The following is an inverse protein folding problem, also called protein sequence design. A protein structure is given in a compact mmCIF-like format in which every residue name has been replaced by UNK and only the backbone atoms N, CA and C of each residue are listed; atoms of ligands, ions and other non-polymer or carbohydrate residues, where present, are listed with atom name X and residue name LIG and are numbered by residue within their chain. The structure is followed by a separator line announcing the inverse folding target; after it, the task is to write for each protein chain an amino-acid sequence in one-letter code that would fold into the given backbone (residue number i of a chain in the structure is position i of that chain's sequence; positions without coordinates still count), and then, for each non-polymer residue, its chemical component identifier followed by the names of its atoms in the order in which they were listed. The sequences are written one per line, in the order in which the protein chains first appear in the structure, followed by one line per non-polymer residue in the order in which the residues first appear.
data_IF_983073857349
#
_entry.id   IF_983073857349
#
_cell.length_a   1.000
_cell.length_b   1.000
_cell.length_c   1.000
_cell.angle_alpha   90.00
_cell.angle_beta   90.00
_cell.angle_gamma   90.00
#
_symmetry.space_group_name_H-M   'P 1'
#
loop_
_entity.id
_entity.type
_entity.pdbx_description
1 polymer ?
#
# COMPACT_ATOMS: atom_id res chain seq x y z
N UNK A 1 45.80 -16.16 1.66
CA UNK A 1 45.22 -15.93 2.33
C UNK A 1 45.17 -14.47 2.14
N UNK A 2 44.32 -13.92 1.30
CA UNK A 2 43.87 -12.56 1.48
C UNK A 2 42.11 -11.85 1.54
N UNK A 3 42.01 -11.47 2.85
CA UNK A 3 40.94 -11.14 3.43
C UNK A 3 40.41 -9.40 2.68
N UNK A 4 39.48 -9.55 1.93
CA UNK A 4 38.96 -8.06 1.30
C UNK A 4 38.34 -7.70 2.36
N UNK A 5 38.91 -5.95 2.46
CA UNK A 5 38.63 -4.53 3.15
C UNK A 5 36.78 -4.84 2.78
N UNK A 6 36.31 -4.34 3.89
CA UNK A 6 34.86 -3.69 4.02
C UNK A 6 35.24 -2.43 3.69
N UNK A 7 35.03 -1.93 2.78
CA UNK A 7 34.39 -0.73 2.39
C UNK A 7 33.20 -0.04 2.93
N UNK A 8 33.65 0.53 4.10
CA UNK A 8 32.50 1.41 5.05
C UNK A 8 31.52 2.22 3.72
N UNK A 9 30.22 1.98 3.49
CA UNK A 9 29.43 2.65 3.18
C UNK A 9 29.16 4.40 3.93
N UNK A 10 30.03 5.17 3.71
CA UNK A 10 30.11 6.53 4.28
C UNK A 10 29.21 7.51 3.56
N UNK A 11 27.66 6.87 4.18
CA UNK A 11 26.57 8.00 3.66
C UNK A 11 26.52 9.41 4.48
N UNK A 12 27.44 10.28 4.09
CA UNK A 12 27.55 11.54 5.08
C UNK A 12 26.12 12.52 4.43
N UNK A 13 25.43 12.98 5.99
CA UNK A 13 24.35 13.70 5.41
C UNK A 13 24.83 15.35 4.82
N UNK A 14 23.76 15.63 3.43
CA UNK A 14 24.10 16.70 2.95
C UNK A 14 22.37 17.61 3.57
N UNK A 15 23.01 19.12 3.67
CA UNK A 15 21.88 19.85 3.68
C UNK A 15 22.05 20.69 2.66
N UNK A 16 20.11 20.77 1.66
CA UNK A 16 20.46 21.55 1.05
C UNK A 16 19.51 22.74 1.73
N UNK A 17 20.30 24.00 1.73
CA UNK A 17 20.09 25.14 1.78
C UNK A 17 19.15 25.74 0.71
N UNK A 18 17.71 26.32 1.01
CA UNK A 18 17.83 27.27 -0.37
C UNK A 18 17.93 28.84 -0.19
N UNK A 19 18.77 29.33 -1.12
CA UNK A 19 18.96 30.86 -0.82
C UNK A 19 17.79 31.40 -1.39
N UNK A 20 17.06 31.96 -0.53
CA UNK A 20 15.75 32.84 -0.73
C UNK A 20 16.31 33.50 -1.66
N UNK A 21 15.79 34.27 -2.25
CA UNK A 21 16.05 35.46 -3.46
C UNK A 21 16.09 36.69 -2.80
N UNK A 22 17.27 37.33 -2.30
CA UNK A 22 16.75 39.22 -1.49
C UNK A 22 16.09 40.24 -2.60
N UNK A 23 14.82 39.79 -2.68
CA UNK A 23 14.61 41.35 -3.03
C UNK A 23 14.68 42.35 -2.59
N UNK A 24 15.38 43.26 -3.97
CA UNK A 24 15.87 44.26 -4.25
C UNK A 24 14.86 45.49 -3.82
N UNK A 25 14.73 46.04 -2.20
CA UNK A 25 13.97 47.01 -2.46
C UNK A 25 15.08 48.74 -3.02
N UNK A 26 14.95 48.89 -3.89
CA UNK A 26 15.71 50.48 -4.06
C UNK A 26 14.93 51.44 -2.84
N UNK A 27 16.09 51.55 -1.73
CA UNK A 27 15.92 52.53 -1.17
C UNK A 27 17.57 53.67 -1.23
N UNK A 28 17.45 54.42 -1.79
CA UNK A 28 19.02 55.73 -1.85
C UNK A 28 19.27 56.13 -0.51
N UNK A 29 20.21 55.97 0.42
CA UNK A 29 20.59 56.61 1.04
C UNK A 29 22.22 56.49 1.37
N UNK A 30 23.18 57.12 0.67
CA UNK A 30 24.41 58.20 1.19
C UNK A 30 24.84 57.09 2.44
N UNK A 31 26.24 57.01 2.76
CA UNK A 31 26.81 56.48 4.00
C UNK A 31 27.98 55.28 4.32
N UNK A 32 29.39 55.67 3.80
CA UNK A 32 30.11 54.79 4.57
C UNK A 32 30.21 53.89 5.86
N UNK A 33 30.27 52.40 5.60
CA UNK A 33 31.50 51.45 6.32
C UNK A 33 30.77 50.38 6.87
N UNK A 34 32.62 49.53 6.14
CA UNK A 34 31.97 48.14 6.70
C UNK A 34 32.20 48.11 8.22
N UNK A 35 31.12 47.13 8.98
CA UNK A 35 31.82 46.39 10.05
C UNK A 35 31.26 45.20 9.62
N UNK A 36 32.01 43.98 9.94
CA UNK A 36 31.89 42.37 10.17
C UNK A 36 31.11 42.37 11.60
N UNK A 37 30.25 41.44 11.77
CA UNK A 37 29.69 41.68 12.77
C UNK A 37 29.39 40.27 13.06
N UNK A 38 30.30 39.10 13.78
CA UNK A 38 30.64 38.36 13.91
C UNK A 38 29.03 37.83 15.19
N UNK A 39 28.28 37.33 14.68
CA UNK A 39 27.00 36.56 16.10
C UNK A 39 27.82 36.06 17.06
N UNK A 40 27.85 36.98 18.36
CA UNK A 40 27.58 36.38 19.91
C UNK A 40 26.07 35.96 20.51
N UNK A 41 25.76 35.40 20.53
CA UNK A 41 24.71 34.51 21.16
C UNK A 41 24.44 35.22 22.64
N UNK A 42 23.99 36.20 23.42
CA UNK A 42 24.42 36.24 24.83
C UNK A 42 22.57 37.23 24.98
N UNK A 43 21.67 36.44 26.10
CA UNK A 43 20.45 36.69 27.05
C UNK A 43 20.21 38.23 27.46
N UNK A 44 19.84 39.27 26.18
CA UNK A 44 19.50 40.36 27.56
C UNK A 44 18.22 40.41 28.40
N UNK A 45 18.43 40.96 29.33
CA UNK A 45 18.03 40.69 30.45
C UNK A 45 16.97 42.17 30.27
N UNK A 46 15.33 41.88 30.87
CA UNK A 46 14.36 42.81 30.73
C UNK A 46 14.60 44.40 31.36
N UNK A 47 14.59 45.28 31.01
CA UNK A 47 13.45 46.68 31.63
C UNK A 47 13.94 47.91 30.88
N UNK A 48 12.71 48.50 30.31
CA UNK A 48 12.53 49.90 30.75
C UNK A 48 11.00 49.38 29.24
N UNK A 49 9.84 49.81 29.94
CA UNK A 49 8.86 49.91 29.32
C UNK A 49 8.67 51.27 29.02
N UNK A 50 7.79 51.82 27.51
CA UNK A 50 7.32 52.73 27.26
C UNK A 50 5.92 52.71 26.41
N UNK A 51 4.66 52.09 25.68
CA UNK A 51 3.95 52.63 25.62
C UNK A 51 3.75 53.29 24.44
N UNK A 52 3.51 52.40 22.82
CA UNK A 52 2.91 53.17 22.09
C UNK A 52 2.08 51.49 21.42
N UNK A 53 0.75 52.20 21.52
CA UNK A 53 -0.20 50.99 20.85
C UNK A 53 -0.02 51.37 19.12
N UNK A 54 0.20 50.34 19.06
CA UNK A 54 -0.18 49.66 16.60
C UNK A 54 0.25 48.76 16.78
N UNK A 55 -1.22 47.83 16.37
CA UNK A 55 -0.60 46.43 15.71
C UNK A 55 -0.78 45.10 16.38
N UNK A 56 -2.03 44.64 16.58
CA UNK A 56 -3.16 43.45 16.34
C UNK A 56 -2.85 42.40 15.28
N UNK A 57 -1.37 42.49 14.83
CA UNK A 57 -0.68 41.93 13.47
C UNK A 57 0.39 40.86 13.18
N UNK A 58 0.87 41.05 15.12
CA UNK A 58 2.06 40.14 15.62
C UNK A 58 2.12 38.46 15.61
N UNK A 59 0.50 38.25 16.13
CA UNK A 59 0.05 37.22 16.44
C UNK A 59 -1.16 36.56 15.10
N UNK A 60 -1.07 37.59 14.10
CA UNK A 60 -2.31 37.12 13.02
C UNK A 60 -1.36 36.29 12.19
N UNK A 61 -0.20 36.98 12.33
CA UNK A 61 0.89 36.96 11.27
C UNK A 61 1.64 35.85 11.46
N UNK A 62 1.91 35.13 12.40
CA UNK A 62 2.87 34.24 12.84
C UNK A 62 2.03 32.82 12.76
N UNK A 63 0.34 32.64 13.16
CA UNK A 63 0.15 31.67 12.73
C UNK A 63 -0.88 31.70 11.18
N UNK A 64 -0.72 32.24 10.24
CA UNK A 64 -0.93 32.84 9.41
C UNK A 64 0.61 31.99 8.26
N UNK A 65 1.82 32.12 8.79
CA UNK A 65 3.09 32.00 8.19
C UNK A 65 3.05 30.78 9.01
N UNK A 66 2.54 30.18 10.08
CA UNK A 66 2.66 28.37 10.67
C UNK A 66 2.08 27.67 9.71
N UNK A 67 0.81 28.70 9.02
CA UNK A 67 0.29 27.69 8.19
C UNK A 67 0.31 27.58 6.99
N UNK A 68 1.21 28.36 5.96
CA UNK A 68 1.73 28.48 5.52
C UNK A 68 3.25 27.31 5.11
N UNK A 69 3.74 27.79 6.41
CA UNK A 69 4.67 26.17 6.39
C UNK A 69 4.47 25.03 6.15
N UNK A 70 3.36 24.54 7.07
CA UNK A 70 2.61 23.15 7.11
C UNK A 70 1.97 22.92 5.41
N UNK A 71 1.64 23.93 4.67
CA UNK A 71 1.25 23.92 3.33
C UNK A 71 2.19 23.53 3.15
N UNK A 72 3.52 24.21 2.69
CA UNK A 72 4.69 23.70 2.16
C UNK A 72 5.32 21.75 2.32
N UNK A 73 4.90 21.99 3.61
CA UNK A 73 5.32 20.68 4.27
C UNK A 73 4.80 19.50 3.66
N UNK A 74 3.39 19.86 3.94
CA UNK A 74 2.80 18.35 3.09
C UNK A 74 2.42 18.50 2.03
N UNK A 75 2.78 19.53 1.09
CA UNK A 75 2.70 19.60 -0.24
C UNK A 75 3.84 18.98 -0.80
N UNK A 76 5.25 19.23 0.26
CA UNK A 76 6.67 18.75 -0.07
C UNK A 76 6.74 17.51 0.00
N UNK A 77 6.07 17.45 0.79
CA UNK A 77 5.95 15.64 1.87
C UNK A 77 5.33 14.50 0.62
N UNK A 78 3.94 15.03 0.13
CA UNK A 78 2.90 13.99 -0.74
C UNK A 78 3.53 14.46 -1.80
N UNK A 79 4.58 14.63 -2.42
CA UNK A 79 5.50 14.69 -3.86
C UNK A 79 6.74 13.62 -3.65
N UNK A 80 7.43 14.14 -2.38
CA UNK A 80 8.60 12.76 -1.73
C UNK A 80 7.55 11.19 -2.05
N UNK A 81 6.93 11.58 -1.30
CA UNK A 81 5.82 10.20 -0.84
C UNK A 81 5.39 9.31 -1.97
N UNK A 82 4.58 9.84 -3.09
CA UNK A 82 4.16 9.94 -4.72
C UNK A 82 5.52 9.62 -5.31
N UNK A 83 6.69 10.01 -5.17
CA UNK A 83 7.70 9.89 -6.16
C UNK A 83 8.04 8.85 -6.07
N UNK A 84 8.58 8.43 -4.42
CA UNK A 84 8.86 7.13 -3.80
C UNK A 84 7.91 6.16 -4.26
N UNK A 85 6.47 5.94 -4.42
CA UNK A 85 5.38 5.26 -4.41
C UNK A 85 5.97 4.91 -5.72
N UNK A 86 5.75 5.82 -6.76
CA UNK A 86 5.93 5.81 -8.64
C UNK A 86 7.27 4.82 -8.89
N UNK A 87 8.35 5.11 -8.22
CA UNK A 87 9.54 4.57 -8.34
C UNK A 87 9.32 3.21 -7.96
N UNK A 88 8.83 2.48 -6.74
CA UNK A 88 8.39 1.49 -6.11
C UNK A 88 7.68 0.87 -7.22
N UNK A 89 6.58 1.35 -7.35
CA UNK A 89 5.72 0.47 -8.12
C UNK A 89 6.13 0.55 -9.70
N UNK A 90 7.09 1.19 -10.27
CA UNK A 90 7.71 1.02 -11.79
C UNK A 90 8.45 -0.29 -11.72
N UNK A 91 9.39 -0.23 -10.73
CA UNK A 91 10.35 -1.21 -10.13
C UNK A 91 9.53 -2.85 -10.50
N UNK A 92 8.33 -2.92 -10.14
CA UNK A 92 7.34 -4.18 -10.02
C UNK A 92 6.62 -4.60 -10.88
N UNK A 93 6.51 -3.05 -11.74
CA UNK A 93 5.60 -3.62 -12.74
C UNK A 93 5.78 -4.49 -13.90
N UNK A 94 6.95 -5.11 -14.21
CA UNK A 94 7.16 -5.77 -15.30
C UNK A 94 6.49 -7.25 -14.27
N UNK A 95 7.15 -7.59 -12.80
CA UNK A 95 6.63 -8.87 -12.01
C UNK A 95 4.78 -9.12 -11.77
N UNK A 96 4.70 -7.66 -12.21
CA UNK A 96 2.95 -7.93 -11.81
C UNK A 96 2.50 -8.21 -13.33
N UNK A 97 3.05 -7.49 -14.26
CA UNK A 97 2.35 -8.09 -15.58
C UNK A 97 2.70 -9.41 -15.55
N UNK A 98 3.92 -10.31 -15.46
CA UNK A 98 3.99 -11.61 -15.24
C UNK A 98 2.85 -12.46 -14.56
N UNK A 99 2.53 -11.45 -13.02
CA UNK A 99 1.99 -12.31 -12.26
C UNK A 99 0.37 -12.70 -13.30
N UNK A 100 0.31 -11.15 -13.70
CA UNK A 100 -1.17 -10.97 -14.14
C UNK A 100 -1.40 -12.07 -15.28
N UNK A 101 -0.32 -11.71 -16.01
CA UNK A 101 -0.58 -12.88 -17.63
C UNK A 101 -0.49 -14.48 -16.97
N UNK A 102 0.04 -14.94 -15.54
CA UNK A 102 -0.42 -16.48 -15.05
C UNK A 102 -1.52 -16.58 -14.45
N UNK A 103 -1.90 -15.70 -14.20
CA UNK A 103 -3.65 -15.63 -13.39
C UNK A 103 -4.52 -16.01 -14.28
N UNK A 104 -4.34 -15.14 -16.12
CA UNK A 104 -4.84 -14.91 -17.33
C UNK A 104 -5.31 -16.72 -17.73
N UNK A 105 -3.80 -16.93 -18.09
CA UNK A 105 -3.39 -18.43 -18.18
C UNK A 105 -3.99 -19.57 -17.33
N UNK A 106 -3.61 -19.53 -16.13
CA UNK A 106 -4.68 -20.37 -15.25
C UNK A 106 -5.59 -20.42 -14.99
N UNK A 107 -6.40 -18.94 -14.82
CA UNK A 107 -7.98 -19.01 -15.67
C UNK A 107 -8.78 -19.91 -16.73
N UNK A 108 -7.62 -19.42 -18.12
CA UNK A 108 -8.47 -19.92 -19.60
C UNK A 108 -8.60 -21.40 -19.05
N UNK A 109 -7.06 -22.21 -18.45
CA UNK A 109 -6.81 -23.43 -18.30
C UNK A 109 -8.12 -24.24 -17.88
N UNK A 110 -8.76 -23.27 -16.21
CA UNK A 110 -10.04 -24.01 -15.73
C UNK A 110 -10.91 -23.60 -16.64
N UNK A 111 -11.11 -22.78 -17.37
CA UNK A 111 -12.58 -22.06 -18.34
C UNK A 111 -12.61 -23.51 -19.50
N UNK A 112 -11.70 -24.06 -20.51
CA UNK A 112 -11.27 -24.70 -21.02
C UNK A 112 -11.89 -26.14 -20.76
N UNK A 113 -11.88 -26.09 -19.63
CA UNK A 113 -12.29 -27.74 -18.92
C UNK A 113 -13.98 -27.79 -18.49
N UNK A 114 -14.18 -26.70 -18.31
CA UNK A 114 -15.56 -26.44 -18.02
C UNK A 114 -16.70 -26.15 -19.33
N UNK A 115 -16.15 -26.92 -20.44
CA UNK A 115 -17.05 -26.20 -21.87
C UNK A 115 -18.03 -27.66 -21.93
N UNK A 116 -17.85 -28.88 -20.75
CA UNK A 116 -18.98 -29.80 -20.77
C UNK A 116 -20.23 -29.41 -20.20
N UNK A 117 -20.53 -28.20 -19.39
CA UNK A 117 -21.77 -28.04 -18.69
C UNK A 117 -22.60 -27.39 -20.29
N UNK A 118 -22.76 -27.88 -20.68
CA UNK A 118 -23.72 -27.76 -22.26
C UNK A 118 -25.46 -28.12 -21.66
N UNK A 119 -26.06 -27.25 -21.07
CA UNK A 119 -27.54 -27.52 -20.86
C UNK A 119 -27.59 -28.89 -19.53
N UNK A 120 -27.77 -28.57 -18.39
CA UNK A 120 -27.91 -29.04 -17.26
C UNK A 120 -29.53 -28.30 -16.88
N UNK A 121 -30.49 -29.00 -18.08
CA UNK A 121 -32.06 -29.01 -17.28
C UNK A 121 -32.48 -30.02 -16.68
N UNK A 122 -31.79 -30.21 -15.40
CA UNK A 122 -31.76 -31.32 -14.40
C UNK A 122 -31.26 -30.84 -12.97
N UNK A 123 -32.04 -30.89 -12.10
CA UNK A 123 -31.92 -30.69 -10.52
C UNK A 123 -30.93 -31.77 -10.83
N UNK A 124 -29.85 -31.19 -9.96
CA UNK A 124 -28.55 -31.65 -9.34
C UNK A 124 -27.51 -32.27 -10.34
N UNK A 125 -26.36 -32.00 -10.62
CA UNK A 125 -25.17 -32.34 -10.94
C UNK A 125 -24.95 -33.42 -10.05
N UNK A 126 -24.58 -34.89 -10.59
CA UNK A 126 -23.76 -35.68 -10.09
C UNK A 126 -22.35 -35.37 -10.16
N UNK A 127 -21.42 -35.31 -9.46
CA UNK A 127 -20.15 -34.97 -9.46
C UNK A 127 -19.92 -36.21 -10.56
N UNK A 128 -19.28 -36.40 -11.51
CA UNK A 128 -18.24 -37.17 -12.18
C UNK A 128 -17.49 -36.49 -13.08
N UNK A 129 -16.24 -36.66 -12.73
CA UNK A 129 -14.69 -35.80 -13.88
C UNK A 129 -14.97 -34.36 -13.13
N UNK A 130 -14.50 -34.34 -11.91
CA UNK A 130 -14.20 -32.70 -11.57
C UNK A 130 -12.84 -32.80 -11.83
N UNK A 131 -11.96 -32.47 -13.25
CA UNK A 131 -10.97 -32.38 -13.93
C UNK A 131 -9.76 -31.33 -13.64
N UNK A 132 -10.52 -30.61 -12.70
CA UNK A 132 -9.81 -29.50 -11.69
C UNK A 132 -9.97 -29.45 -10.39
N UNK A 133 -9.27 -30.63 -9.77
CA UNK A 133 -9.81 -30.62 -7.97
C UNK A 133 -8.18 -29.74 -7.77
N UNK A 134 -7.06 -28.74 -8.36
CA UNK A 134 -6.00 -28.44 -7.82
C UNK A 134 -6.13 -26.91 -7.93
N UNK A 135 -6.05 -25.91 -6.73
CA UNK A 135 -5.76 -25.23 -6.78
C UNK A 135 -5.05 -24.21 -7.40
N UNK A 136 -4.92 -23.30 -8.56
CA UNK A 136 -3.83 -22.95 -9.00
C UNK A 136 -3.18 -21.80 -8.06
N UNK A 137 -2.17 -22.02 -7.18
CA UNK A 137 -1.18 -20.89 -6.32
C UNK A 137 0.68 -21.13 -7.05
N UNK A 138 0.88 -19.75 -6.92
CA UNK A 138 1.98 -19.27 -6.75
C UNK A 138 2.47 -19.08 -5.30
N UNK A 139 4.11 -18.72 -5.21
CA UNK A 139 4.67 -18.50 -4.14
C UNK A 139 5.15 -17.54 -4.84
N UNK A 140 5.12 -16.01 -4.04
CA UNK A 140 5.69 -15.39 -4.51
C UNK A 140 7.37 -14.49 -3.37
N UNK A 141 8.37 -15.04 -3.92
CA UNK A 141 9.54 -14.54 -2.90
C UNK A 141 9.89 -13.25 -2.88
N UNK A 142 9.87 -12.27 -2.38
CA UNK A 142 10.10 -10.82 -1.81
C UNK A 142 11.77 -11.17 -1.65
N UNK A 143 12.72 -9.95 -1.82
CA UNK A 143 13.66 -9.89 -1.49
C UNK A 143 13.95 -9.17 -0.33
N UNK A 144 12.84 -8.54 0.32
CA UNK A 144 13.11 -7.27 1.04
C UNK A 144 13.51 -8.04 2.23
N UNK A 145 14.24 -7.06 3.09
CA UNK A 145 14.60 -7.37 3.82
C UNK A 145 13.57 -7.09 5.62
N UNK A 146 12.55 -6.60 5.30
CA UNK A 146 11.54 -6.13 6.27
C UNK A 146 10.06 -6.51 5.83
N UNK A 147 9.11 -7.14 6.14
CA UNK A 147 7.74 -7.57 6.32
C UNK A 147 7.06 -6.77 5.93
N UNK A 148 7.49 -5.17 6.16
CA UNK A 148 5.88 -4.29 6.17
C UNK A 148 6.45 -3.98 4.72
N UNK A 149 7.71 -4.21 3.60
CA UNK A 149 7.89 -3.56 2.36
C UNK A 149 6.95 -4.55 1.94
N UNK A 150 6.86 -5.79 1.91
CA UNK A 150 6.11 -7.11 1.49
C UNK A 150 4.60 -6.45 1.33
N UNK A 151 4.22 -5.83 2.60
CA UNK A 151 2.97 -5.73 2.24
C UNK A 151 2.41 -4.78 1.88
N UNK A 152 3.48 -3.92 1.69
CA UNK A 152 2.67 -2.91 0.55
C UNK A 152 2.96 -2.66 -0.95
N UNK A 153 3.78 -4.39 -1.22
CA UNK A 153 4.28 -4.60 -2.19
C UNK A 153 3.18 -5.56 -3.10
N UNK A 154 2.19 -6.39 -2.21
CA UNK A 154 1.53 -6.91 -2.25
C UNK A 154 0.11 -6.27 -2.11
N UNK A 155 -0.31 -5.05 -1.68
CA UNK A 155 -1.64 -3.74 -1.33
C UNK A 155 -1.32 -3.67 -3.37
N UNK A 156 -0.36 -3.40 -3.93
CA UNK A 156 0.16 -2.59 -4.99
C UNK A 156 -0.25 -3.79 -5.86
N UNK A 157 0.49 -5.33 -5.73
CA UNK A 157 -0.07 -6.49 -6.63
C UNK A 157 -1.66 -6.51 -6.91
N UNK A 158 -2.22 -6.96 -5.61
CA UNK A 158 -3.47 -6.43 -5.14
C UNK A 158 -4.53 -5.23 -6.03
N UNK A 159 -3.97 -4.35 -5.89
CA UNK A 159 -4.17 -2.87 -6.96
C UNK A 159 -4.10 -3.45 -8.63
N UNK A 160 -3.60 -3.87 -8.91
CA UNK A 160 -2.86 -3.98 -10.07
C UNK A 160 -3.69 -5.15 -10.63
N UNK A 161 -3.83 -6.18 -9.98
CA UNK A 161 -4.74 -7.02 -10.58
C UNK A 161 -6.36 -7.05 -10.75
N UNK A 162 -6.90 -5.95 -9.52
CA UNK A 162 -8.18 -5.16 -9.70
C UNK A 162 -8.27 -4.83 -10.69
N UNK A 163 -7.50 -3.55 -11.52
CA UNK A 163 -6.88 -2.85 -12.43
C UNK A 163 -7.31 -3.56 -13.66
N UNK A 164 -6.69 -4.41 -13.85
CA UNK A 164 -6.96 -5.41 -15.08
C UNK A 164 -8.14 -6.61 -14.75
N UNK A 165 -8.87 -6.25 -13.88
CA UNK A 165 -10.20 -6.90 -14.34
C UNK A 165 -10.28 -8.22 -13.67
N UNK A 166 -9.01 -8.46 -12.76
CA UNK A 166 -9.55 -9.54 -11.42
C UNK A 166 -10.14 -9.11 -10.38
N UNK A 167 -11.24 -10.28 -9.22
CA UNK A 167 -11.54 -9.87 -8.10
C UNK A 167 -10.44 -10.43 -7.40
N UNK A 168 -9.90 -9.68 -6.28
CA UNK A 168 -8.81 -9.77 -5.59
C UNK A 168 -9.55 -9.45 -3.96
N UNK A 169 -8.56 -10.47 -3.03
CA UNK A 169 -9.07 -10.62 -1.45
C UNK A 169 -7.41 -10.36 -1.05
N UNK A 170 -7.05 -9.28 -0.26
CA UNK A 170 -5.83 -9.89 0.72
C UNK A 170 -6.42 -9.82 2.22
N UNK A 171 -5.91 -11.32 2.12
CA UNK A 171 -5.61 -12.07 3.36
C UNK A 171 -4.47 -11.83 4.60
N UNK A 172 -4.58 -11.71 5.85
CA UNK A 172 -3.04 -11.70 6.23
C UNK A 172 -3.15 -12.89 7.22
N UNK A 173 -2.33 -13.17 8.33
CA UNK A 173 -2.28 -14.05 9.36
C UNK A 173 -3.22 -13.62 10.89
N UNK A 174 -3.48 -12.73 10.41
CA UNK A 174 -5.00 -12.19 11.55
C UNK A 174 -6.51 -13.14 11.08
N UNK A 175 -6.26 -12.87 9.73
CA UNK A 175 -7.78 -13.77 9.04
C UNK A 175 -7.25 -15.54 9.03
N UNK A 176 -6.20 -16.03 8.89
CA UNK A 176 -6.10 -17.35 9.81
C UNK A 176 -5.73 -17.42 11.25
N UNK A 177 -6.07 -16.73 11.88
CA UNK A 177 -5.52 -16.79 13.37
C UNK A 177 -6.59 -18.27 14.06
N UNK A 178 -5.89 -19.02 15.11
CA UNK A 178 -6.67 -20.44 15.98
C UNK A 178 -8.27 -20.06 16.25
N UNK A 179 -8.11 -18.50 16.85
CA UNK A 179 -9.27 -17.87 17.85
C UNK A 179 -10.44 -17.76 16.91
N UNK A 180 -10.07 -17.78 15.74
CA UNK A 180 -11.02 -16.97 14.77
C UNK A 180 -11.94 -18.19 13.53
N UNK A 181 -10.92 -19.84 13.40
CA UNK A 181 -10.85 -20.77 12.51
C UNK A 181 -11.12 -20.31 11.29
N UNK A 182 -11.56 -21.04 10.90
CA UNK A 182 -12.11 -21.03 9.07
C UNK A 182 -13.16 -20.20 8.66
N UNK A 183 -13.82 -19.50 10.02
CA UNK A 183 -14.86 -18.52 10.19
C UNK A 183 -14.60 -17.30 9.86
N UNK A 184 -12.94 -16.92 10.42
CA UNK A 184 -12.42 -15.77 10.20
C UNK A 184 -12.00 -15.23 9.02
N UNK A 185 -11.30 -16.01 8.14
CA UNK A 185 -10.83 -16.26 6.90
C UNK A 185 -12.11 -15.98 5.96
N UNK A 186 -12.96 -16.56 5.96
CA UNK A 186 -13.93 -16.75 4.79
C UNK A 186 -15.24 -15.09 5.47
N UNK A 187 -15.34 -15.07 6.60
CA UNK A 187 -15.66 -13.80 6.91
C UNK A 187 -15.37 -12.50 6.09
N UNK A 188 -13.74 -12.32 6.48
CA UNK A 188 -12.85 -11.55 5.90
C UNK A 188 -13.02 -10.84 3.95
N UNK A 189 -12.81 -12.48 3.72
CA UNK A 189 -13.03 -12.71 2.21
C UNK A 189 -14.47 -12.21 1.49
N UNK A 190 -15.41 -12.64 2.12
CA UNK A 190 -16.82 -12.30 2.05
C UNK A 190 -17.14 -10.82 2.07
N UNK A 191 -16.63 -10.57 3.21
CA UNK A 191 -16.34 -8.83 3.51
C UNK A 191 -15.66 -7.95 1.77
N UNK A 192 -14.43 -8.40 1.63
CA UNK A 192 -13.80 -7.88 0.74
C UNK A 192 -14.32 -8.21 -0.67
N UNK A 193 -15.12 -9.09 -1.24
CA UNK A 193 -15.68 -8.97 -2.26
C UNK A 193 -17.11 -8.37 -2.29
N UNK A 194 -18.33 -8.79 -1.16
CA UNK A 194 -19.47 -8.59 -1.20
C UNK A 194 -19.79 -6.99 -0.72
N UNK A 195 -18.85 -6.50 0.19
CA UNK A 195 -18.84 -5.02 0.63
C UNK A 195 -19.70 -5.23 1.91
N UNK A 196 -20.06 -6.05 2.80
CA UNK A 196 -21.07 -6.46 3.38
C UNK A 196 -20.27 -7.06 5.00
N UNK A 197 -20.71 -6.79 5.61
CA UNK A 197 -20.59 -7.48 6.86
C UNK A 197 -21.36 -8.65 7.53
N UNK A 198 -21.25 -9.93 7.31
CA UNK A 198 -22.38 -11.32 7.81
C UNK A 198 -21.91 -11.88 8.77
N UNK A 199 -22.47 -11.93 9.43
CA UNK A 199 -23.07 -12.51 10.86
C UNK A 199 -22.80 -14.36 10.59
N UNK A 200 -23.15 -14.88 9.30
CA UNK A 200 -22.76 -16.54 8.73
C UNK A 200 -22.01 -16.56 7.51
N UNK A 201 -21.21 -16.58 7.53
CA UNK A 201 -20.25 -16.78 6.52
C UNK A 201 -20.31 -17.96 5.64
N UNK A 202 -20.54 -18.26 4.49
CA UNK A 202 -20.82 -19.76 3.77
C UNK A 202 -20.16 -19.13 2.60
N UNK A 203 -19.29 -20.30 1.90
CA UNK A 203 -19.24 -20.41 0.63
C UNK A 203 -20.18 -20.22 -0.65
N UNK A 204 -20.95 -20.71 0.05
CA UNK A 204 -22.45 -20.70 -1.08
C UNK A 204 -22.67 -19.34 -1.76
N UNK A 205 -22.52 -18.64 -0.19
CA UNK A 205 -22.92 -16.74 -0.74
C UNK A 205 -21.79 -16.08 -2.15
N UNK A 206 -20.54 -16.97 -1.81
CA UNK A 206 -19.47 -16.61 -2.44
C UNK A 206 -19.70 -17.37 -3.91
N UNK A 207 -20.25 -17.80 -4.14
CA UNK A 207 -20.76 -18.87 -5.27
C UNK A 207 -21.65 -18.32 -5.66
N UNK A 208 -22.64 -17.73 -5.37
CA UNK A 208 -24.01 -16.95 -5.53
C UNK A 208 -23.34 -15.42 -6.11
N UNK A 209 -22.81 -14.48 -5.73
CA UNK A 209 -22.01 -13.75 -5.73
C UNK A 209 -21.14 -13.74 -7.10
N UNK A 210 -20.60 -14.90 -7.37
CA UNK A 210 -19.55 -14.65 -8.13
C UNK A 210 -20.76 -15.01 -9.70
N UNK A 211 -21.57 -15.34 -9.74
CA UNK A 211 -23.30 -16.41 -10.65
C UNK A 211 -23.73 -14.84 -11.17
N UNK A 212 -23.22 -13.99 -10.45
CA UNK A 212 -23.97 -12.67 -11.25
C UNK A 212 -23.47 -12.25 -12.59
N UNK A 213 -24.64 -11.30 -13.24
CA UNK A 213 -23.97 -11.58 -14.56
C UNK A 213 -22.30 -10.12 -14.49
N UNK A 214 -22.34 -9.27 -13.51
CA UNK A 214 -20.99 -8.50 -13.83
C UNK A 214 -19.96 -9.14 -12.99
N UNK A 215 -19.99 -10.37 -12.52
CA UNK A 215 -18.94 -10.98 -12.20
C UNK A 215 -18.29 -12.34 -12.28
N UNK A 216 -19.20 -12.83 -13.22
CA UNK A 216 -18.75 -14.39 -13.93
C UNK A 216 -17.91 -14.09 -14.80
N UNK A 217 -16.88 -15.04 -15.12
CA UNK A 217 -15.96 -14.91 -16.48
C UNK A 217 -14.88 -14.05 -15.79
N UNK A 218 -14.64 -14.18 -14.62
CA UNK A 218 -13.49 -12.99 -13.82
C UNK A 218 -12.34 -13.74 -13.42
N UNK A 219 -11.18 -13.65 -13.09
CA UNK A 219 -10.71 -14.34 -11.81
C UNK A 219 -10.76 -14.06 -10.44
N UNK A 220 -10.87 -14.92 -9.60
CA UNK A 220 -11.10 -14.49 -8.29
C UNK A 220 -9.52 -14.75 -7.76
N UNK A 221 -8.99 -13.98 -7.38
CA UNK A 221 -7.52 -13.75 -6.72
C UNK A 221 -7.40 -13.80 -5.42
N UNK A 222 -6.79 -15.18 -4.57
CA UNK A 222 -7.18 -14.23 -2.90
C UNK A 222 -5.02 -14.41 -2.78
N UNK A 223 -4.90 -13.72 -2.25
CA UNK A 223 -3.58 -12.68 -1.88
C UNK A 223 -3.39 -13.54 -0.41
N UNK A 224 -2.23 -14.18 -0.19
CA UNK A 224 -1.96 -13.90 1.69
C UNK A 224 -0.77 -13.87 1.91
N UNK A 225 -0.83 -12.77 2.81
CA UNK A 225 0.43 -11.70 3.14
C UNK A 225 0.52 -12.33 4.57
N UNK A 226 2.09 -12.21 4.57
CA UNK A 226 2.31 -12.97 5.92
C UNK A 226 2.19 -14.37 6.78
N UNK A 227 2.54 -14.95 5.22
CA UNK A 227 2.29 -16.73 5.56
C UNK A 227 2.78 -17.39 6.65
N UNK A 228 3.41 -16.91 6.62
CA UNK A 228 4.82 -17.57 7.83
C UNK A 228 4.27 -17.38 8.96
N UNK A 229 3.07 -16.73 9.22
CA UNK A 229 2.62 -16.38 10.54
C UNK A 229 1.27 -16.87 11.05
N UNK A 230 0.52 -17.79 9.86
CA UNK A 230 -0.69 -18.43 9.39
C UNK A 230 -0.90 -19.17 10.23
N UNK A 231 -2.01 -19.35 11.17
CA UNK A 231 -2.29 -21.09 11.72
C UNK A 231 -2.91 -21.83 10.61
N UNK A 232 -1.30 -22.94 10.29
CA UNK A 232 -1.15 -24.00 9.87
C UNK A 232 -2.44 -24.85 9.65
N UNK A 233 -3.28 -24.95 10.46
CA UNK A 233 -4.56 -25.92 10.47
C UNK A 233 -5.87 -25.13 9.78
N UNK A 234 -5.59 -23.91 10.35
CA UNK A 234 -6.55 -23.10 9.47
C UNK A 234 -6.69 -22.85 8.03
N UNK A 235 -5.36 -22.30 7.63
CA UNK A 235 -4.93 -22.47 6.49
C UNK A 235 -5.24 -23.03 5.48
N UNK A 236 -4.47 -24.79 5.77
CA UNK A 236 -5.38 -25.86 5.49
C UNK A 236 -6.92 -25.95 5.32
N UNK A 237 -7.23 -26.02 6.80
CA UNK A 237 -8.94 -26.23 6.12
C UNK A 237 -9.57 -25.08 5.40
N UNK A 238 -9.14 -24.21 4.81
CA UNK A 238 -9.36 -23.02 4.05
C UNK A 238 -9.25 -23.46 2.62
N UNK A 239 -7.91 -24.28 2.45
CA UNK A 239 -7.50 -24.64 1.07
C UNK A 239 -8.66 -25.42 0.55
N UNK A 240 -8.77 -26.24 1.36
CA UNK A 240 -9.63 -27.73 1.35
C UNK A 240 -10.93 -27.16 1.44
N UNK A 241 -11.58 -26.16 2.08
CA UNK A 241 -12.85 -25.52 1.72
C UNK A 241 -12.76 -25.21 0.02
N UNK A 242 -11.84 -24.68 -0.17
CA UNK A 242 -12.10 -24.09 -1.69
C UNK A 242 -11.39 -24.60 -2.78
N UNK A 243 -11.15 -26.06 -2.14
CA UNK A 243 -11.38 -27.51 -3.55
C UNK A 243 -12.15 -27.87 -3.43
N UNK A 244 -13.30 -27.90 -2.82
CA UNK A 244 -15.13 -28.46 -3.02
C UNK A 244 -15.66 -27.68 -3.59
#
# INVERSE_FOLDING_TARGET
MATPDHAENDLQPFFVLHKALVQKSERKSSGSRKIRRRIELSPISAKNAEKMEIGTGEERDDHHYEHLRMEAFNFVWSKIESTIKDVLRNINLNVFNEIHRWVCESFDAIKSCGTTLTKATHSYPIVTDATFRQLFTGLVFTKNMEFVDDLMTFEELGLHLKSHGCHVANLSSIDFSANNGIGGCLRSLLRQFLMVTLDAADISILASWYSDQGNYNKPVVVIIDDMERCCGSVLSDFILMLRY
#
